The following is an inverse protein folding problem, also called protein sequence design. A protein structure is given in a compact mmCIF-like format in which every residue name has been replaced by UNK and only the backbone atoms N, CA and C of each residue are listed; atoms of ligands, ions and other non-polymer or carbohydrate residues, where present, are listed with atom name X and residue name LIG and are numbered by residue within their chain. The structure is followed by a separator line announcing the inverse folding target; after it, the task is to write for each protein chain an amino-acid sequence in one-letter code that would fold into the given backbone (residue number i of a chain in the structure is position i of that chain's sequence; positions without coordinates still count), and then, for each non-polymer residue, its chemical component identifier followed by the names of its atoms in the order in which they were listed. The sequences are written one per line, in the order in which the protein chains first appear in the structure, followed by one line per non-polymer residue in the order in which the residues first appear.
data_IF_710955822316
#
_entry.id   IF_710955822316
#
_cell.length_a   1.000
_cell.length_b   1.000
_cell.length_c   1.000
_cell.angle_alpha   90.00
_cell.angle_beta   90.00
_cell.angle_gamma   90.00
#
_symmetry.space_group_name_H-M   'P 1'
#
loop_
_entity.id
_entity.type
_entity.pdbx_description
1 polymer ?
#
# COMPACT_ATOMS: atom_id res chain seq x y z
N UNK A 1 -49.15 53.54 -18.68
CA UNK A 1 -47.81 52.63 -18.26
C UNK A 1 -47.32 52.39 -16.87
N UNK A 2 -47.05 53.81 -16.09
CA UNK A 2 -46.84 53.55 -14.82
C UNK A 2 -47.27 53.17 -13.85
N UNK A 3 -48.62 53.02 -13.90
CA UNK A 3 -49.55 52.18 -12.63
C UNK A 3 -48.55 50.58 -12.99
N UNK A 4 -48.41 49.70 -14.49
CA UNK A 4 -47.77 49.07 -14.71
C UNK A 4 -46.66 48.77 -13.65
N UNK A 5 -45.72 49.62 -13.94
CA UNK A 5 -44.70 49.46 -13.84
C UNK A 5 -44.55 49.79 -12.24
N UNK A 6 -45.09 50.43 -11.63
CA UNK A 6 -45.20 50.35 -9.84
C UNK A 6 -45.18 48.83 -9.27
N UNK A 7 -46.56 48.40 -10.32
CA UNK A 7 -46.67 46.96 -9.56
C UNK A 7 -45.47 45.90 -10.13
N UNK A 8 -44.67 46.05 -11.50
CA UNK A 8 -43.95 45.40 -11.10
C UNK A 8 -43.01 44.94 -10.68
N UNK A 9 -42.39 46.61 -10.01
CA UNK A 9 -41.47 46.94 -9.13
C UNK A 9 -41.64 46.46 -7.35
N UNK A 10 -43.12 46.74 -7.40
CA UNK A 10 -43.64 45.99 -6.23
C UNK A 10 -43.42 44.58 -5.73
N UNK A 11 -43.50 43.62 -6.93
CA UNK A 11 -43.77 41.92 -6.92
C UNK A 11 -42.28 41.71 -7.01
N UNK A 12 -41.03 42.82 -7.22
CA UNK A 12 -40.31 42.51 -7.49
C UNK A 12 -39.00 42.45 -6.25
N UNK A 13 -39.79 43.30 -5.30
CA UNK A 13 -39.17 43.70 -3.86
C UNK A 13 -39.53 42.31 -3.09
N UNK A 14 -40.77 42.05 -3.47
CA UNK A 14 -41.39 41.14 -2.57
C UNK A 14 -40.39 39.47 -2.81
N UNK A 15 -39.77 39.30 -3.84
CA UNK A 15 -38.69 37.94 -4.18
C UNK A 15 -37.49 38.38 -3.30
N UNK A 16 -36.93 38.73 -2.00
CA UNK A 16 -35.63 38.92 -1.73
C UNK A 16 -35.70 38.81 -0.25
N UNK A 17 -37.37 38.01 0.87
CA UNK A 17 -36.68 37.27 1.80
C UNK A 17 -35.72 36.07 1.32
N UNK A 18 -34.73 35.13 1.21
CA UNK A 18 -34.32 34.13 1.68
C UNK A 18 -34.00 34.22 3.01
N UNK A 19 -34.54 34.09 3.84
CA UNK A 19 -34.16 33.31 5.03
C UNK A 19 -33.29 32.53 5.28
N UNK A 20 -32.11 32.57 5.79
CA UNK A 20 -31.64 31.55 5.67
C UNK A 20 -31.30 30.71 7.11
N UNK A 21 -31.95 29.74 7.09
CA UNK A 21 -31.42 29.61 8.59
C UNK A 21 -30.22 28.61 9.34
N UNK A 22 -30.00 28.87 10.41
CA UNK A 22 -28.70 28.38 11.00
C UNK A 22 -28.64 26.70 10.94
N UNK A 23 -27.50 26.06 10.65
CA UNK A 23 -27.32 24.56 10.21
C UNK A 23 -26.05 23.98 10.92
N UNK A 24 -26.84 23.23 12.56
CA UNK A 24 -26.32 22.75 13.38
C UNK A 24 -25.53 21.16 12.63
N UNK A 25 -24.62 21.12 12.58
CA UNK A 25 -23.76 19.29 12.43
C UNK A 25 -23.24 18.49 13.18
N UNK A 26 -23.72 17.90 13.55
CA UNK A 26 -23.14 17.26 14.65
C UNK A 26 -22.21 15.85 13.74
N UNK A 27 -21.05 15.86 14.97
CA UNK A 27 -20.10 14.98 14.64
C UNK A 27 -20.26 13.35 14.01
N UNK A 28 -21.67 12.68 14.19
CA UNK A 28 -22.36 12.21 13.61
C UNK A 28 -22.88 12.04 12.13
N UNK A 29 -22.75 12.96 11.76
CA UNK A 29 -23.20 13.60 10.28
C UNK A 29 -24.45 13.79 10.50
N UNK A 30 -25.48 14.21 11.28
CA UNK A 30 -27.18 14.64 11.48
C UNK A 30 -26.99 15.94 11.46
N UNK A 31 -27.48 16.62 10.38
CA UNK A 31 -27.67 18.05 10.45
C UNK A 31 -29.05 18.07 10.85
N UNK A 32 -29.25 19.51 11.64
CA UNK A 32 -29.86 20.37 12.31
C UNK A 32 -30.23 22.05 12.05
N UNK A 33 -31.55 21.57 11.57
CA UNK A 33 -31.62 23.10 11.06
C UNK A 33 -32.62 23.98 12.15
N UNK A 34 -31.62 24.90 12.30
CA UNK A 34 -32.24 25.28 14.08
C UNK A 34 -32.04 26.91 13.94
N UNK A 35 -32.57 27.61 14.98
CA UNK A 35 -31.45 28.88 15.38
C UNK A 35 -30.93 28.95 16.42
N UNK A 36 -29.66 29.34 16.72
CA UNK A 36 -29.35 29.16 17.39
C UNK A 36 -29.73 30.61 18.29
N UNK A 37 -29.75 30.20 19.53
CA UNK A 37 -29.80 31.22 20.76
C UNK A 37 -28.87 31.65 21.73
N UNK A 38 -28.08 30.46 22.13
CA UNK A 38 -26.97 31.07 22.89
C UNK A 38 -25.97 29.93 22.97
N UNK A 39 -24.62 30.02 22.94
CA UNK A 39 -23.45 29.37 22.98
C UNK A 39 -22.57 29.39 23.97
N UNK A 40 -22.95 28.76 25.11
CA UNK A 40 -21.92 28.61 26.15
C UNK A 40 -20.80 27.89 26.35
N UNK A 41 -20.00 27.92 27.55
CA UNK A 41 -18.32 27.19 27.12
C UNK A 41 -18.37 25.22 27.00
N UNK A 42 -19.67 24.92 27.09
CA UNK A 42 -19.71 23.50 27.10
C UNK A 42 -21.00 22.92 25.99
N UNK A 43 -21.84 24.27 25.61
CA UNK A 43 -23.29 23.30 25.25
C UNK A 43 -23.78 24.87 24.41
N UNK A 44 -24.53 24.07 23.08
CA UNK A 44 -25.08 24.91 22.61
C UNK A 44 -26.97 25.20 22.94
N UNK A 45 -27.45 26.36 22.86
CA UNK A 45 -29.01 26.19 23.27
C UNK A 45 -29.44 26.69 21.71
N UNK A 46 -30.58 25.97 21.19
CA UNK A 46 -31.38 26.06 19.68
C UNK A 46 -32.27 26.25 20.24
N UNK A 47 -33.49 26.73 18.92
CA UNK A 47 -35.09 25.68 18.45
C UNK A 47 -34.60 25.42 17.31
N UNK A 48 -35.43 24.21 17.03
CA UNK A 48 -35.61 23.34 15.77
C UNK A 48 -36.67 24.33 14.61
N UNK A 49 -35.89 24.40 13.59
CA UNK A 49 -36.94 25.31 12.83
C UNK A 49 -38.25 24.29 12.35
N UNK A 50 -38.26 23.00 12.96
CA UNK A 50 -39.49 22.44 12.44
C UNK A 50 -40.37 22.11 13.38
N UNK A 51 -39.80 23.17 14.40
CA UNK A 51 -40.96 23.12 15.63
C UNK A 51 -40.25 24.78 16.20
N UNK A 52 -40.78 26.01 15.74
CA UNK A 52 -40.55 27.00 16.44
C UNK A 52 -41.19 27.41 17.29
N UNK A 53 -42.12 27.15 18.10
CA UNK A 53 -42.71 27.20 19.52
C UNK A 53 -42.73 26.28 19.82
N UNK A 54 -41.99 25.37 19.48
CA UNK A 54 -41.35 24.39 20.72
C UNK A 54 -40.41 24.63 21.70
N UNK A 55 -39.62 23.81 22.32
CA UNK A 55 -38.93 23.75 23.72
C UNK A 55 -37.44 24.56 23.21
N UNK A 56 -36.66 25.33 24.26
CA UNK A 56 -35.52 25.40 23.15
C UNK A 56 -34.65 23.92 23.85
N UNK A 57 -33.75 23.44 23.14
CA UNK A 57 -33.09 22.18 22.79
C UNK A 57 -31.59 22.59 23.47
N UNK A 58 -30.83 22.12 24.06
CA UNK A 58 -29.60 21.67 24.33
C UNK A 58 -28.86 21.03 23.97
N UNK A 59 -27.35 21.13 23.35
CA UNK A 59 -27.00 20.11 22.89
C UNK A 59 -25.57 20.47 23.25
N UNK A 60 -24.71 19.14 23.50
CA UNK A 60 -23.20 19.63 24.06
C UNK A 60 -22.30 19.91 22.86
N UNK A 61 -21.60 20.99 23.34
CA UNK A 61 -20.05 21.14 22.09
C UNK A 61 -19.17 20.24 21.77
N UNK A 62 -19.04 18.72 22.36
CA UNK A 62 -18.03 17.67 21.93
C UNK A 62 -19.13 17.07 21.00
N UNK A 63 -20.31 17.53 20.60
CA UNK A 63 -21.26 16.87 19.65
C UNK A 63 -21.37 17.11 18.30
N UNK A 64 -21.32 18.44 18.61
CA UNK A 64 -21.54 19.64 17.36
C UNK A 64 -19.87 19.51 16.35
N UNK A 65 -20.03 19.48 14.99
CA UNK A 65 -18.67 19.19 14.18
C UNK A 65 -19.18 20.63 14.11
N UNK A 66 -19.43 21.53 13.62
CA UNK A 66 -19.66 22.78 12.90
C UNK A 66 -21.49 23.61 13.07
N UNK A 67 -21.04 24.53 12.97
CA UNK A 67 -22.45 25.23 13.45
C UNK A 67 -22.50 26.43 12.07
N UNK A 68 -23.21 26.95 10.89
CA UNK A 68 -23.27 27.25 10.27
C UNK A 68 -24.32 28.48 10.49
N UNK A 69 -24.00 29.90 10.21
CA UNK A 69 -25.30 30.88 10.59
C UNK A 69 -25.77 31.20 9.57
N UNK A 70 -27.10 31.95 9.65
CA UNK A 70 -27.85 32.49 8.78
C UNK A 70 -26.39 33.98 7.57
N UNK A 71 -26.02 34.81 8.31
CA UNK A 71 -24.91 35.80 8.05
C UNK A 71 -23.88 34.99 7.40
N UNK A 72 -23.63 33.19 7.38
CA UNK A 72 -22.83 32.95 6.16
C UNK A 72 -21.14 32.66 7.21
N UNK A 73 -21.16 32.90 8.46
CA UNK A 73 -20.20 32.82 8.98
C UNK A 73 -20.25 31.20 9.60
N UNK A 74 -19.17 30.21 9.97
CA UNK A 74 -19.12 29.38 10.08
C UNK A 74 -18.13 28.58 11.35
N UNK A 75 -18.72 28.19 12.71
CA UNK A 75 -17.83 27.95 13.69
C UNK A 75 -17.44 26.26 13.68
N UNK A 76 -16.33 25.88 13.46
CA UNK A 76 -15.77 24.55 14.16
C UNK A 76 -15.76 24.11 15.41
N UNK A 77 -16.62 23.23 15.90
CA UNK A 77 -16.18 23.02 17.15
C UNK A 77 -15.02 21.75 17.57
N UNK A 78 -15.23 20.59 16.75
CA UNK A 78 -14.95 19.20 16.86
C UNK A 78 -14.61 19.05 15.17
N UNK A 79 -13.66 18.10 15.04
CA UNK A 79 -13.45 17.42 13.52
C UNK A 79 -13.58 16.09 13.90
N UNK A 80 -14.35 15.83 13.02
CA UNK A 80 -14.32 14.16 12.75
C UNK A 80 -13.44 13.87 12.85
N UNK A 81 -12.94 12.23 13.73
CA UNK A 81 -12.14 11.42 14.04
C UNK A 81 -12.42 10.66 12.40
N UNK A 82 -11.42 11.25 11.10
CA UNK A 82 -11.36 10.73 10.03
C UNK A 82 -10.79 9.34 10.51
N UNK A 83 -11.56 7.97 10.37
CA UNK A 83 -10.82 6.84 10.26
C UNK A 83 -10.11 6.73 9.14
N UNK A 84 -8.71 6.38 9.02
CA UNK A 84 -8.25 6.34 7.48
C UNK A 84 -8.62 5.99 6.65
N UNK A 85 -9.23 6.28 5.73
CA UNK A 85 -10.34 6.04 4.42
C UNK A 85 -8.88 4.20 3.97
N UNK A 86 -9.47 3.68 3.97
CA UNK A 86 -8.89 2.22 2.94
C UNK A 86 -9.40 2.61 1.98
N UNK A 87 -8.49 3.24 0.90
CA UNK A 87 -8.45 3.30 -0.26
C UNK A 87 -7.99 1.55 -0.90
N UNK A 88 -8.93 1.43 -1.40
CA UNK A 88 -8.64 0.02 -2.01
C UNK A 88 -7.98 1.14 -3.16
N UNK A 89 -6.58 0.40 -3.27
CA UNK A 89 -5.53 0.56 -4.10
C UNK A 89 -5.71 -0.30 -5.30
N UNK A 90 -6.75 -0.21 -6.57
CA UNK A 90 -6.26 -0.73 -7.71
C UNK A 90 -4.83 -0.91 -8.63
N UNK A 91 -4.17 -2.19 -8.31
CA UNK A 91 -2.75 -2.51 -8.74
C UNK A 91 -1.78 -2.62 -7.95
N UNK A 92 -1.29 -2.95 -7.01
CA UNK A 92 0.29 -2.84 -6.52
C UNK A 92 1.30 -3.54 -7.08
N UNK A 93 1.04 -3.89 -8.46
CA UNK A 93 2.32 -4.70 -8.78
C UNK A 93 3.48 -3.80 -8.98
N UNK A 94 4.19 -3.16 -8.18
CA UNK A 94 4.91 -2.65 -8.55
C UNK A 94 6.32 -3.56 -8.62
N UNK A 95 7.54 -3.22 -9.72
CA UNK A 95 8.58 -4.25 -9.87
C UNK A 95 9.78 -3.92 -8.68
N UNK A 96 10.49 -4.28 -8.15
CA UNK A 96 11.39 -3.96 -7.17
C UNK A 96 12.44 -3.35 -7.88
N UNK A 97 12.94 -3.86 -9.13
CA UNK A 97 13.81 -2.71 -9.77
C UNK A 97 13.70 -1.11 -9.74
N UNK A 98 12.23 -0.94 -10.02
CA UNK A 98 11.81 0.52 -10.13
C UNK A 98 12.03 1.06 -9.26
N UNK A 99 11.61 0.64 -7.79
CA UNK A 99 11.61 1.28 -6.97
C UNK A 99 12.95 1.20 -5.93
N UNK A 100 13.60 0.32 -6.24
CA UNK A 100 14.53 -0.16 -5.25
C UNK A 100 15.95 1.31 -4.96
N UNK A 101 15.95 2.31 -6.18
CA UNK A 101 17.00 3.32 -6.33
C UNK A 101 16.59 3.96 -4.81
N UNK A 102 15.34 3.92 -4.26
CA UNK A 102 14.68 5.15 -3.76
C UNK A 102 14.13 4.70 -2.27
N UNK A 103 14.10 3.26 -1.55
CA UNK A 103 14.16 2.99 -0.55
C UNK A 103 15.80 2.11 -0.07
N UNK A 104 15.73 2.10 1.18
CA UNK A 104 16.97 1.10 1.65
C UNK A 104 16.56 0.08 2.18
N UNK A 105 16.84 -0.72 2.20
CA UNK A 105 16.25 -1.80 3.18
C UNK A 105 16.24 -1.68 4.78
N UNK A 106 17.52 -1.13 4.60
CA UNK A 106 17.94 -1.12 6.38
C UNK A 106 16.52 0.18 6.97
N UNK A 107 16.29 0.73 6.52
CA UNK A 107 15.22 1.82 6.99
C UNK A 107 14.04 1.26 7.18
N UNK A 108 13.83 -0.15 6.61
CA UNK A 108 12.13 -0.52 6.77
C UNK A 108 11.88 -0.40 8.54
N UNK A 109 10.47 0.02 8.70
CA UNK A 109 9.96 -0.31 9.93
C UNK A 109 8.74 -1.28 9.17
N UNK A 110 8.53 -2.28 10.51
CA UNK A 110 7.11 -3.02 10.31
C UNK A 110 5.75 -2.52 10.64
N UNK A 111 5.03 -2.49 9.58
CA UNK A 111 3.63 -1.73 10.06
C UNK A 111 2.84 -3.43 10.06
N UNK A 112 1.49 -3.14 10.71
CA UNK A 112 0.65 -4.38 10.53
C UNK A 112 -0.27 -4.81 9.50
N UNK A 113 -0.15 -3.37 8.42
CA UNK A 113 -1.08 -3.38 7.46
C UNK A 113 0.01 -3.64 6.55
N UNK A 114 1.53 -4.27 6.88
CA UNK A 114 2.15 -4.58 5.37
C UNK A 114 2.38 -5.50 4.79
N UNK A 115 1.24 -5.60 3.38
CA UNK A 115 1.06 -6.80 2.45
C UNK A 115 2.20 -7.65 2.43
N UNK A 116 3.55 -7.53 2.69
CA UNK A 116 4.77 -8.87 2.64
C UNK A 116 5.14 -8.97 4.23
N UNK A 117 5.27 -10.07 4.36
CA UNK A 117 6.14 -10.48 5.81
C UNK A 117 7.60 -10.62 5.01
N UNK A 118 9.01 -10.10 5.50
CA UNK A 118 9.60 -10.11 5.14
C UNK A 118 10.75 -11.05 5.90
N UNK A 119 10.17 -11.97 6.96
CA UNK A 119 10.74 -13.09 7.78
C UNK A 119 9.94 -14.31 6.79
N UNK A 120 8.88 -13.89 6.18
CA UNK A 120 8.11 -15.08 5.45
C UNK A 120 8.74 -15.46 4.72
N UNK A 121 9.10 -14.22 3.67
CA UNK A 121 9.61 -14.39 1.98
C UNK A 121 10.83 -15.22 2.64
N UNK A 122 11.83 -14.74 3.35
CA UNK A 122 12.91 -15.76 3.87
C UNK A 122 12.90 -17.27 4.18
N UNK A 123 12.32 -17.61 4.63
CA UNK A 123 12.08 -18.68 5.20
C UNK A 123 11.39 -19.70 3.77
N UNK A 124 10.24 -18.89 3.25
CA UNK A 124 10.09 -19.49 1.46
C UNK A 124 11.31 -19.73 0.56
N UNK A 125 12.01 -18.47 0.66
CA UNK A 125 13.68 -18.61 -0.17
C UNK A 125 14.50 -19.99 0.53
N UNK A 126 14.63 -19.90 1.71
CA UNK A 126 15.37 -20.90 2.49
C UNK A 126 14.85 -22.82 2.26
N UNK A 127 13.59 -23.27 2.60
CA UNK A 127 12.70 -24.06 1.92
C UNK A 127 13.14 -24.25 -0.02
N UNK A 128 12.62 -23.41 -0.66
CA UNK A 128 12.40 -23.48 -1.75
C UNK A 128 13.12 -22.38 -2.46
N UNK A 129 14.52 -22.26 -3.07
CA UNK A 129 15.21 -21.32 -3.69
C UNK A 129 14.34 -20.53 -4.51
N UNK A 130 14.43 -19.53 -4.85
CA UNK A 130 13.64 -18.44 -5.35
C UNK A 130 11.93 -18.28 -4.94
N UNK A 131 11.55 -19.25 -4.33
CA UNK A 131 10.16 -18.79 -3.41
C UNK A 131 9.79 -17.90 -3.65
N UNK A 132 10.36 -17.29 -2.51
CA UNK A 132 10.38 -15.52 -1.33
C UNK A 132 9.74 -14.45 -2.29
N UNK A 133 11.09 -15.03 -3.89
CA UNK A 133 11.00 -13.74 -4.48
C UNK A 133 9.45 -13.95 -5.46
N UNK A 134 9.09 -14.94 -5.52
CA UNK A 134 7.65 -15.29 -6.47
C UNK A 134 6.58 -14.72 -5.35
N UNK A 135 6.89 -15.15 -3.61
CA UNK A 135 5.49 -14.24 -3.31
C UNK A 135 5.68 -12.98 -2.76
N UNK A 136 6.63 -12.55 -2.37
CA UNK A 136 6.78 -10.82 -3.06
C UNK A 136 6.54 -10.18 -4.55
N UNK A 137 5.78 -11.05 -4.86
CA UNK A 137 5.32 -11.10 -6.93
C UNK A 137 6.62 -10.75 -7.71
N UNK A 138 7.86 -11.04 -7.22
CA UNK A 138 9.18 -11.03 -8.47
C UNK A 138 9.02 -12.02 -8.80
N UNK A 139 8.31 -12.94 -9.97
CA UNK A 139 8.42 -14.29 -10.38
C UNK A 139 9.27 -14.28 -11.28
N UNK A 140 9.69 -13.36 -12.05
CA UNK A 140 10.82 -13.74 -13.15
C UNK A 140 12.50 -13.69 -12.05
N UNK A 141 12.29 -13.34 -11.54
CA UNK A 141 13.56 -13.28 -10.11
C UNK A 141 13.40 -14.52 -9.92
N UNK A 142 12.02 -14.81 -9.33
CA UNK A 142 12.11 -16.11 -8.03
C UNK A 142 12.15 -17.49 -9.33
N UNK A 143 11.76 -17.38 -10.37
CA UNK A 143 12.37 -18.81 -11.51
C UNK A 143 13.81 -18.55 -12.06
N UNK A 144 14.08 -17.62 -12.06
CA UNK A 144 15.64 -17.41 -11.88
C UNK A 144 16.55 -17.93 -11.24
N UNK A 145 16.22 -17.72 -9.92
CA UNK A 145 16.96 -18.62 -9.30
C UNK A 145 16.76 -19.97 -8.82
N UNK A 146 15.72 -20.45 -9.29
CA UNK A 146 15.31 -22.17 -9.09
C UNK A 146 16.03 -22.45 -10.17
N UNK A 147 16.10 -22.16 -11.66
CA UNK A 147 17.16 -22.60 -12.56
C UNK A 147 17.89 -22.64 -12.47
N UNK A 148 18.66 -21.49 -11.77
CA UNK A 148 20.57 -21.76 -11.21
C UNK A 148 20.33 -22.92 -10.12
N UNK A 149 19.15 -23.31 -9.09
CA UNK A 149 19.28 -24.15 -8.35
C UNK A 149 19.70 -25.29 -8.80
N UNK A 150 18.96 -25.92 -9.96
CA UNK A 150 18.79 -26.62 -10.62
C UNK A 150 19.87 -27.12 -11.14
N UNK A 151 21.00 -25.88 -11.68
CA UNK A 151 21.46 -26.14 -12.51
C UNK A 151 23.00 -26.57 -11.96
N UNK A 152 23.06 -26.04 -10.37
CA UNK A 152 23.90 -26.77 -9.36
C UNK A 152 23.54 -27.87 -9.54
N UNK A 153 22.35 -28.77 -9.08
CA UNK A 153 22.13 -29.77 -8.55
C UNK A 153 22.49 -30.63 -9.60
N UNK A 154 22.28 -30.78 -11.13
CA UNK A 154 23.16 -30.81 -12.36
C UNK A 154 24.34 -31.58 -12.54
N UNK A 155 24.90 -29.95 -11.52
CA UNK A 155 26.84 -30.24 -11.70
C UNK A 155 27.08 -30.74 -10.41
N UNK A 156 26.18 -31.40 -9.56
CA UNK A 156 26.80 -32.12 -8.16
C UNK A 156 26.80 -33.71 -8.84
N UNK A 157 24.92 -33.58 -9.48
CA UNK A 157 24.84 -34.95 -9.96
C UNK A 157 26.20 -35.60 -11.06
N UNK A 158 26.72 -34.85 -11.84
CA UNK A 158 27.56 -34.85 -12.83
C UNK A 158 29.16 -34.94 -12.31
N UNK A 159 28.83 -34.68 -11.20
CA UNK A 159 30.62 -34.65 -10.34
C UNK A 159 30.66 -36.02 -9.66
N UNK A 160 29.56 -36.42 -9.12
CA UNK A 160 29.19 -37.66 -8.06
C UNK A 160 29.44 -38.27 -8.52
N UNK A 161 28.65 -38.48 -9.92
CA UNK A 161 29.00 -40.04 -11.39
C UNK A 161 30.53 -40.07 -11.75
N UNK A 162 31.23 -38.76 -11.64
CA UNK A 162 32.53 -39.14 -12.10
C UNK A 162 33.28 -39.45 -11.01
N UNK A 163 33.08 -39.26 -9.60
CA UNK A 163 33.18 -39.69 -8.54
C UNK A 163 32.80 -41.44 -8.13
N UNK A 164 32.20 -41.64 -8.85
CA UNK A 164 31.72 -43.52 -8.82
C UNK A 164 32.55 -43.79 -9.69
N UNK A 165 32.42 -43.38 -11.06
CA UNK A 165 33.31 -44.02 -12.27
C UNK A 165 34.77 -43.93 -12.19
N UNK A 166 35.38 -43.30 -11.30
CA UNK A 166 36.66 -43.16 -10.91
C UNK A 166 37.01 -44.28 -9.71
N UNK A 167 36.28 -44.49 -8.85
CA UNK A 167 36.30 -45.16 -7.90
C UNK A 167 35.96 -46.84 -8.33
N UNK A 168 35.37 -47.07 -9.33
CA UNK A 168 34.66 -48.39 -10.03
C UNK A 168 36.07 -48.60 -10.91
N UNK A 169 36.51 -47.93 -11.80
CA UNK A 169 37.75 -47.78 -12.46
C UNK A 169 39.20 -48.13 -11.74
N UNK A 170 39.17 -47.69 -10.18
CA UNK A 170 40.50 -47.67 -9.65
C UNK A 170 40.12 -48.81 -8.20
N UNK A 171 39.22 -49.32 -8.12
CA UNK A 171 38.75 -50.77 -8.15
C UNK A 171 39.16 -51.81 -8.69
N UNK A 172 38.61 -52.03 -9.81
CA UNK A 172 39.03 -53.09 -11.21
C UNK A 172 40.21 -53.24 -11.50
N UNK A 173 41.00 -51.61 -11.64
CA UNK A 173 42.68 -51.66 -11.63
C UNK A 173 43.23 -52.37 -10.65
N UNK A 174 42.96 -51.67 -9.31
CA UNK A 174 43.61 -52.85 -8.14
C UNK A 174 43.65 -54.25 -8.15
N UNK A 175 42.51 -54.84 -8.78
CA UNK A 175 42.20 -56.37 -8.63
C UNK A 175 42.95 -57.15 -9.19
N UNK A 176 43.23 -56.18 -10.92
CA UNK A 176 43.84 -56.91 -11.84
C UNK A 176 45.52 -56.75 -11.68
N UNK A 177 45.76 -55.70 -11.43
CA UNK A 177 47.52 -55.66 -11.06
C UNK A 177 48.05 -55.30 -9.75
N UNK A 178 47.38 -55.50 -8.74
CA UNK A 178 47.99 -55.20 -7.26
C UNK A 178 48.22 -53.94 -6.71
N UNK A 179 47.71 -52.53 -7.83
CA UNK A 179 48.33 -51.42 -7.61
C UNK A 179 47.18 -50.68 -8.14
N UNK A 180 47.53 -49.57 -6.65
CA UNK A 180 46.33 -48.35 -7.72
C UNK A 180 46.75 -47.74 -8.72
N UNK A 181 45.35 -47.38 -9.59
CA UNK A 181 45.83 -46.23 -10.82
C UNK A 181 45.44 -45.08 -10.58
N UNK A 182 47.08 -44.58 -11.33
CA UNK A 182 47.03 -43.27 -10.82
C UNK A 182 46.45 -42.09 -11.45
N UNK A 183 46.09 -42.87 -12.32
CA UNK A 183 44.59 -42.31 -13.37
C UNK A 183 43.39 -41.68 -12.87
N UNK A 184 42.64 -42.85 -12.31
CA UNK A 184 41.49 -42.89 -11.54
C UNK A 184 41.20 -41.89 -9.97
N UNK A 185 42.67 -41.92 -8.97
CA UNK A 185 42.79 -41.50 -7.83
C UNK A 185 42.66 -39.68 -8.28
N UNK A 186 43.65 -39.51 -9.51
CA UNK A 186 43.55 -38.24 -9.71
C UNK A 186 42.40 -37.52 -10.22
N UNK A 187 41.82 -38.31 -11.11
CA UNK A 187 40.13 -38.04 -11.58
C UNK A 187 39.03 -38.27 -10.30
N UNK A 188 39.35 -39.04 -9.53
CA UNK A 188 38.45 -38.80 -8.28
C UNK A 188 38.89 -37.63 -7.30
N UNK A 189 40.02 -37.34 -7.52
CA UNK A 189 40.32 -36.15 -6.56
C UNK A 189 40.46 -34.53 -7.01
N UNK A 190 40.08 -34.48 -8.40
CA UNK A 190 39.99 -33.51 -9.02
C UNK A 190 38.49 -33.25 -9.70
N UNK A 191 37.81 -34.72 -9.35
CA UNK A 191 35.95 -34.78 -9.26
C UNK A 191 35.53 -34.10 -7.33
N UNK A 192 36.36 -34.38 -6.50
CA UNK A 192 35.87 -34.00 -5.24
C UNK A 192 36.75 -32.58 -5.18
N UNK A 193 37.33 -32.05 -5.35
CA UNK A 193 37.79 -30.48 -5.16
C UNK A 193 36.61 -29.68 -6.26
N UNK A 194 36.53 -30.43 -7.32
CA UNK A 194 35.11 -29.71 -8.19
C UNK A 194 33.91 -29.27 -6.98
N UNK A 195 33.62 -30.72 -6.83
CA UNK A 195 32.09 -31.15 -5.66
C UNK A 195 31.99 -29.69 -4.84
N UNK A 196 33.30 -29.74 -3.81
CA UNK A 196 33.80 -28.70 -2.70
C UNK A 196 33.05 -27.57 -3.05
N UNK A 197 33.73 -26.92 -4.33
CA UNK A 197 33.63 -25.44 -4.77
C UNK A 197 32.01 -25.48 -4.99
N UNK A 198 31.38 -26.69 -5.93
CA UNK A 198 30.40 -26.72 -6.41
C UNK A 198 29.70 -26.04 -5.33
N UNK A 199 29.34 -26.97 -3.89
CA UNK A 199 28.59 -27.04 -3.01
C UNK A 199 28.86 -25.24 -1.93
N UNK A 200 30.35 -25.30 -2.17
CA UNK A 200 30.51 -23.58 -1.27
C UNK A 200 29.65 -22.71 -2.13
N UNK A 201 29.94 -22.61 -3.86
CA UNK A 201 29.36 -21.88 -3.97
C UNK A 201 27.67 -21.85 -4.11
N UNK A 202 27.03 -22.85 -4.05
CA UNK A 202 26.06 -23.18 -3.85
C UNK A 202 25.38 -22.51 -2.27
N UNK A 203 25.97 -23.20 -1.58
CA UNK A 203 26.01 -22.20 0.03
C UNK A 203 25.97 -20.22 -0.30
N UNK A 204 27.01 -20.06 -0.40
CA UNK A 204 26.88 -18.50 -1.14
C UNK A 204 25.96 -18.00 -1.40
N UNK A 205 25.82 -18.94 -2.68
CA UNK A 205 23.98 -18.91 -3.64
C UNK A 205 22.94 -18.59 -2.53
N UNK A 206 23.08 -19.57 -1.99
CA UNK A 206 21.60 -19.40 -0.85
C UNK A 206 21.51 -18.67 -0.45
N UNK A 207 22.49 -18.48 0.41
CA UNK A 207 22.21 -17.17 1.85
C UNK A 207 22.17 -15.80 1.18
N UNK A 208 22.46 -15.63 -0.52
CA UNK A 208 22.51 -14.20 -0.91
C UNK A 208 20.94 -14.91 -1.16
N UNK A 209 20.15 -15.85 -1.76
CA UNK A 209 18.98 -15.78 -2.07
C UNK A 209 17.88 -15.41 -1.20
N UNK A 210 18.36 -15.73 -0.03
CA UNK A 210 17.30 -15.70 1.46
C UNK A 210 17.17 -13.76 1.40
N UNK A 211 18.81 -13.84 1.94
CA UNK A 211 18.88 -12.09 2.24
C UNK A 211 18.12 -10.72 0.70
N UNK A 212 18.06 -11.70 -0.53
CA UNK A 212 17.61 -10.89 -1.81
C UNK A 212 16.24 -10.90 -0.97
N UNK A 213 15.26 -12.14 -1.29
CA UNK A 213 14.10 -12.03 -0.97
C UNK A 213 13.40 -10.88 0.54
N UNK A 214 14.26 -10.99 1.71
CA UNK A 214 13.75 -10.41 2.85
C UNK A 214 14.12 -8.91 2.32
N UNK A 215 15.37 -8.82 1.40
CA UNK A 215 15.11 -7.19 0.74
C UNK A 215 13.97 -6.66 0.67
N UNK A 216 13.48 -7.52 -0.97
CA UNK A 216 12.82 -7.24 -1.80
C UNK A 216 11.54 -6.81 -1.03
N UNK A 217 11.10 -7.77 -0.12
CA UNK A 217 9.87 -7.51 0.73
C UNK A 217 9.84 -6.36 1.37
N UNK A 218 11.12 -6.04 2.22
CA UNK A 218 11.44 -4.75 2.97
C UNK A 218 10.92 -3.43 2.27
N UNK A 219 11.41 -3.48 0.71
CA UNK A 219 11.78 -2.15 -0.16
C UNK A 219 9.99 -2.22 -0.66
N UNK A 220 9.31 -3.35 -0.88
CA UNK A 220 7.81 -2.96 -1.38
C UNK A 220 6.95 -2.45 -0.57
N UNK A 221 7.17 -3.02 0.90
CA UNK A 221 6.65 -2.72 1.76
C UNK A 221 6.70 -1.13 2.54
N UNK A 222 8.10 -0.80 2.17
CA UNK A 222 8.40 1.07 2.42
C UNK A 222 7.31 1.79 1.25
N UNK A 223 7.46 1.34 0.27
CA UNK A 223 6.89 1.84 -0.74
C UNK A 223 5.34 2.06 -0.71
N UNK A 224 4.80 1.02 -0.02
CA UNK A 224 3.47 0.24 0.30
C UNK A 224 3.30 1.89 0.99
N UNK A 225 3.89 1.49 2.33
CA UNK A 225 3.65 2.92 3.58
C UNK A 225 3.67 4.35 2.56
N UNK A 226 4.03 4.67 2.09
CA UNK A 226 4.61 5.77 1.22
C UNK A 226 3.60 6.45 0.55
N UNK A 227 3.15 4.97 -0.29
CA UNK A 227 1.99 5.07 -1.21
C UNK A 227 1.07 5.71 -0.08
N UNK A 228 0.33 4.94 1.11
CA UNK A 228 -0.58 5.22 2.03
C UNK A 228 -0.76 6.50 2.58
N UNK A 229 0.38 7.11 2.79
CA UNK A 229 0.47 8.34 3.36
C UNK A 229 0.36 9.19 2.08
N UNK A 230 0.96 9.20 0.87
CA UNK A 230 0.60 10.13 -0.16
C UNK A 230 -0.69 10.98 -0.20
N UNK A 231 -0.61 12.09 -0.27
CA UNK A 231 -1.78 12.83 -0.75
C UNK A 231 -1.72 12.51 -2.16
N UNK A 232 -3.16 12.10 -2.36
CA UNK A 232 -3.73 11.48 -3.66
C UNK A 232 -3.96 12.99 -4.30
N UNK A 233 -3.75 13.36 -5.56
CA UNK A 233 -4.42 13.86 -6.42
C UNK A 233 -4.82 13.77 -7.49
N UNK A 234 -6.39 13.52 -7.23
CA UNK A 234 -7.05 13.33 -8.10
C UNK A 234 -7.94 14.35 -9.34
N UNK A 235 -7.38 14.20 -10.91
CA UNK A 235 -8.03 15.07 -11.80
C UNK A 235 -9.54 14.47 -12.24
N UNK A 236 -10.30 15.46 -11.66
CA UNK A 236 -12.03 14.49 -11.95
C UNK A 236 -12.82 15.23 -13.44
N UNK A 237 -13.01 14.63 -14.62
CA UNK A 237 -13.55 16.11 -15.21
C UNK A 237 -14.64 16.56 -14.67
N UNK A 238 -15.22 17.76 -14.47
CA UNK A 238 -16.43 18.00 -14.46
C UNK A 238 -17.15 18.79 -15.24
N UNK A 239 -18.40 18.61 -15.57
CA UNK A 239 -19.29 19.46 -16.56
C UNK A 239 -20.77 20.17 -15.17
N UNK A 240 -20.78 21.80 -15.81
CA UNK A 240 -21.60 22.70 -15.28
C UNK A 240 -22.67 23.01 -16.56
N UNK A 241 -23.67 22.03 -15.99
CA UNK A 241 -24.87 22.62 -16.59
C UNK A 241 -25.54 24.18 -16.27
N UNK A 242 -24.88 25.14 -16.86
CA UNK A 242 -25.62 26.51 -16.43
C UNK A 242 -25.79 26.88 -17.99
N UNK A 243 -26.25 27.89 -18.02
CA UNK A 243 -26.92 28.66 -19.35
C UNK A 243 -25.79 29.05 -20.53
N UNK A 244 -24.54 28.50 -20.05
CA UNK A 244 -23.77 27.82 -20.96
C UNK A 244 -22.86 26.29 -20.30
N UNK A 245 -22.99 26.01 -20.90
CA UNK A 245 -22.13 24.63 -20.56
C UNK A 245 -20.77 24.37 -20.43
N UNK A 246 -19.73 24.75 -19.71
CA UNK A 246 -18.24 24.58 -19.42
C UNK A 246 -17.92 23.54 -18.81
N UNK A 247 -16.88 22.62 -19.86
CA UNK A 247 -16.40 21.63 -19.56
C UNK A 247 -15.31 22.03 -18.61
N UNK A 248 -14.71 21.80 -17.35
CA UNK A 248 -13.52 21.77 -16.87
C UNK A 248 -12.80 20.74 -16.41
N UNK A 249 -11.81 20.96 -15.37
CA UNK A 249 -11.15 19.80 -14.60
C UNK A 249 -11.15 20.62 -13.17
N UNK A 250 -11.84 19.38 -12.23
CA UNK A 250 -11.39 19.34 -11.02
C UNK A 250 -10.52 18.63 -10.25
N UNK A 251 -9.70 19.74 -9.42
CA UNK A 251 -8.53 19.22 -8.69
C UNK A 251 -8.88 18.91 -7.50
N UNK A 252 -8.82 17.45 -7.07
CA UNK A 252 -8.93 17.24 -5.65
C UNK A 252 -7.89 17.01 -4.85
N UNK A 253 -7.61 17.70 -4.16
CA UNK A 253 -6.09 17.19 -3.10
C UNK A 253 -6.96 16.38 -1.69
N UNK A 254 -6.45 15.31 -1.44
CA UNK A 254 -6.85 14.70 0.07
C UNK A 254 -5.60 13.88 0.80
N UNK A 255 -5.51 14.61 2.11
CA UNK A 255 -4.59 14.83 2.63
C UNK A 255 -4.77 13.42 3.35
#
# INVERSE_FOLDING_TARGET
MTKYILAAVLLFASAFNAMADDLITRLNGEEIKAKVIEIGDNTVKYKRMDNPNGPVYTLSLSEVQSIAYENGLVENYNEPVQEPKHYVIESYDVRYRDISSRYNPRNYRAESDDPYIPALSGIASFCIPGLGQCIDGEWGRGLGIMTVNVGFGLLELTEASLMFYSAADGSSYYRDNGMTSPRANALFGASFCAALLTMTAQCAFNIWNICDAVNIAKVKNMYYQDVRVAPQLAFTPSFSNGLQPTAGLSLTLSF
#
